data_IF_763799577351
#
_entry.id   IF_763799577351
#
_cell.length_a   1.000
_cell.length_b   1.000
_cell.length_c   1.000
_cell.angle_alpha   90.00
_cell.angle_beta   90.00
_cell.angle_gamma   90.00
#
_symmetry.space_group_name_H-M   'P 1'
#
loop_
_entity.id
_entity.type
_entity.pdbx_description
1 polymer ?
#
# COMPACT_ATOMS: atom_id res chain seq x y z
N UNK A 1 -59.79 41.32 -53.97
CA UNK A 1 -59.59 42.32 -52.72
C UNK A 1 -58.86 41.79 -51.41
N UNK A 2 -58.24 42.43 -51.56
CA UNK A 2 -56.63 41.92 -50.13
C UNK A 2 -55.61 40.72 -50.13
N UNK A 3 -54.60 41.14 -50.53
CA UNK A 3 -53.08 40.61 -50.84
C UNK A 3 -53.00 40.51 -49.27
N UNK A 4 -52.52 39.64 -48.91
CA UNK A 4 -51.72 39.32 -47.73
C UNK A 4 -50.36 38.92 -47.58
N UNK A 5 -49.24 39.77 -47.60
CA UNK A 5 -47.68 39.18 -47.54
C UNK A 5 -47.77 38.51 -46.54
N UNK A 6 -46.93 37.08 -46.58
CA UNK A 6 -46.25 36.50 -45.37
C UNK A 6 -44.78 36.80 -45.51
N UNK A 7 -44.25 37.92 -45.08
CA UNK A 7 -42.50 37.80 -44.65
C UNK A 7 -42.12 37.14 -44.39
N UNK A 8 -41.66 36.26 -44.83
CA UNK A 8 -40.31 35.08 -44.65
C UNK A 8 -38.97 35.85 -43.98
N UNK A 9 -38.97 35.90 -42.47
CA UNK A 9 -37.84 36.10 -41.64
C UNK A 9 -37.04 34.75 -41.62
N UNK A 10 -35.96 35.30 -42.31
CA UNK A 10 -35.04 33.74 -42.54
C UNK A 10 -33.65 34.19 -41.35
N UNK A 11 -33.64 33.29 -39.83
CA UNK A 11 -33.38 33.49 -39.02
C UNK A 11 -32.29 32.44 -39.69
N UNK A 12 -31.20 32.96 -39.56
CA UNK A 12 -30.04 32.60 -39.63
C UNK A 12 -29.56 32.25 -38.67
N UNK A 13 -29.16 31.32 -37.98
CA UNK A 13 -28.98 30.48 -36.43
C UNK A 13 -27.40 30.36 -37.09
N UNK A 14 -26.34 30.81 -36.65
CA UNK A 14 -25.34 31.11 -36.62
C UNK A 14 -24.69 30.19 -35.79
N UNK A 15 -24.51 29.11 -35.67
CA UNK A 15 -24.22 27.72 -34.95
C UNK A 15 -22.80 28.30 -35.23
N UNK A 16 -21.88 29.35 -34.10
CA UNK A 16 -20.45 28.83 -33.44
C UNK A 16 -20.32 27.79 -33.01
N UNK A 17 -20.02 26.89 -33.93
CA UNK A 17 -19.23 25.87 -33.45
C UNK A 17 -18.00 26.45 -33.35
N UNK A 18 -18.17 26.53 -31.53
CA UNK A 18 -16.76 26.82 -30.94
C UNK A 18 -15.96 25.31 -31.11
N UNK A 19 -15.08 25.83 -32.11
CA UNK A 19 -14.04 24.22 -32.14
C UNK A 19 -13.15 24.23 -31.33
N UNK A 20 -13.19 23.19 -30.00
CA UNK A 20 -12.86 22.79 -28.76
C UNK A 20 -11.45 22.81 -29.60
N UNK A 21 -10.34 23.40 -29.86
CA UNK A 21 -8.77 23.50 -30.57
C UNK A 21 -8.58 22.44 -29.39
N UNK A 22 -8.67 21.18 -30.10
CA UNK A 22 -7.80 20.47 -29.31
C UNK A 22 -5.83 20.53 -29.10
N UNK A 23 -6.31 21.08 -27.70
CA UNK A 23 -5.06 21.35 -27.19
C UNK A 23 -3.67 20.50 -28.01
N UNK A 24 -2.69 21.24 -28.60
CA UNK A 24 -1.27 20.34 -29.08
C UNK A 24 -0.68 20.19 -27.79
N UNK A 25 0.03 18.82 -28.36
CA UNK A 25 1.14 18.54 -27.14
C UNK A 25 2.51 19.93 -26.80
N UNK A 26 2.58 21.08 -27.75
CA UNK A 26 3.49 21.92 -28.00
C UNK A 26 2.78 23.04 -26.55
N UNK A 27 1.02 23.26 -26.59
CA UNK A 27 0.78 24.27 -25.85
C UNK A 27 0.78 23.40 -24.45
N UNK A 28 0.61 22.17 -23.98
CA UNK A 28 0.32 21.36 -22.96
C UNK A 28 2.14 21.77 -22.48
N UNK A 29 3.08 21.20 -23.40
CA UNK A 29 4.51 22.04 -23.05
C UNK A 29 5.18 22.93 -22.26
N UNK A 30 4.08 23.98 -23.26
CA UNK A 30 5.16 25.30 -22.83
C UNK A 30 4.18 25.75 -21.46
N UNK A 31 2.79 25.37 -21.05
CA UNK A 31 1.77 26.08 -19.87
C UNK A 31 2.79 24.98 -18.83
N UNK A 32 3.54 23.83 -18.89
CA UNK A 32 3.92 23.33 -18.22
C UNK A 32 5.22 23.40 -17.60
N UNK A 33 6.38 24.38 -18.78
CA UNK A 33 7.25 23.93 -19.19
C UNK A 33 8.84 24.32 -18.24
N UNK A 34 8.36 25.22 -17.08
CA UNK A 34 8.71 25.51 -15.89
C UNK A 34 8.81 24.36 -15.19
N UNK A 35 7.84 23.64 -14.67
CA UNK A 35 7.71 22.75 -13.86
C UNK A 35 8.42 21.20 -14.42
N UNK A 36 8.16 21.15 -15.73
CA UNK A 36 8.94 19.91 -15.98
C UNK A 36 10.50 20.18 -16.51
N UNK A 37 10.87 21.40 -17.31
CA UNK A 37 12.39 21.75 -16.29
C UNK A 37 13.19 21.12 -15.21
N UNK A 38 12.52 21.99 -13.97
CA UNK A 38 12.56 21.61 -12.55
C UNK A 38 12.94 19.91 -12.29
N UNK A 39 11.45 18.92 -12.75
CA UNK A 39 11.64 17.47 -12.19
C UNK A 39 11.35 17.50 -10.92
N UNK A 40 10.51 18.54 -10.30
CA UNK A 40 10.35 18.08 -8.91
C UNK A 40 9.21 17.06 -8.69
N UNK A 41 9.37 16.22 -7.91
CA UNK A 41 8.18 15.35 -7.41
C UNK A 41 7.30 15.69 -6.77
N UNK A 42 7.08 16.97 -6.10
CA UNK A 42 6.22 17.61 -5.10
C UNK A 42 5.64 18.67 -5.75
N UNK A 43 5.76 18.98 -7.24
CA UNK A 43 5.18 19.83 -8.53
C UNK A 43 5.31 19.50 -10.01
N UNK A 44 5.13 17.87 -10.08
CA UNK A 44 5.22 17.78 -11.51
C UNK A 44 3.75 16.90 -12.21
N UNK A 45 3.00 16.98 -10.70
CA UNK A 45 1.79 16.01 -11.23
C UNK A 45 1.03 16.42 -11.98
N UNK A 46 0.92 18.04 -11.77
CA UNK A 46 -0.21 18.85 -12.88
C UNK A 46 -0.19 18.14 -14.23
N UNK A 47 1.34 18.42 -14.46
CA UNK A 47 2.11 18.59 -16.00
C UNK A 47 1.40 16.92 -16.33
N UNK A 48 1.88 15.60 -15.46
CA UNK A 48 1.69 14.29 -16.06
C UNK A 48 0.41 14.37 -16.25
N UNK A 49 -0.26 14.55 -15.59
CA UNK A 49 -1.96 14.67 -15.20
C UNK A 49 -2.60 15.58 -16.79
N UNK A 50 -2.18 16.41 -17.29
CA UNK A 50 -2.79 16.90 -18.31
C UNK A 50 -2.07 16.45 -19.89
N UNK A 51 -0.91 16.00 -19.64
CA UNK A 51 -0.46 15.16 -20.80
C UNK A 51 -1.09 14.07 -20.76
N UNK A 52 -1.22 13.06 -20.07
CA UNK A 52 -2.45 12.20 -19.64
C UNK A 52 -3.81 12.28 -20.33
N UNK A 53 -4.13 13.43 -19.92
CA UNK A 53 -5.65 13.68 -20.19
C UNK A 53 -6.24 14.01 -21.46
N UNK A 54 -4.90 14.65 -22.16
CA UNK A 54 -4.68 15.60 -23.92
C UNK A 54 -4.73 14.21 -24.49
N UNK A 55 -4.97 12.57 -24.22
CA UNK A 55 -5.02 11.67 -25.15
C UNK A 55 -4.28 11.71 -26.11
N UNK A 56 -3.13 12.48 -27.01
CA UNK A 56 -2.56 12.65 -27.72
C UNK A 56 -1.77 11.42 -27.56
N UNK A 57 -1.53 11.22 -28.98
CA UNK A 57 -0.32 9.70 -29.68
C UNK A 57 0.86 10.13 -29.38
N UNK A 58 1.28 10.82 -29.06
CA UNK A 58 3.25 11.28 -29.00
C UNK A 58 3.40 11.78 -27.55
N UNK A 59 2.25 12.03 -26.80
CA UNK A 59 2.66 12.01 -25.28
C UNK A 59 3.13 10.85 -25.14
N UNK A 60 3.29 9.65 -25.53
CA UNK A 60 4.10 8.01 -25.01
C UNK A 60 5.09 8.53 -25.38
N UNK A 61 6.39 9.33 -26.80
CA UNK A 61 7.12 8.84 -26.99
C UNK A 61 8.08 10.22 -26.05
N UNK A 62 6.99 11.65 -26.08
CA UNK A 62 7.73 12.62 -24.87
C UNK A 62 7.60 11.37 -23.56
N UNK A 63 6.72 11.15 -22.51
CA UNK A 63 6.98 10.54 -21.33
C UNK A 63 8.38 9.81 -21.69
N UNK A 64 9.00 8.73 -22.60
CA UNK A 64 9.56 7.67 -22.71
C UNK A 64 11.00 7.91 -23.07
N UNK A 65 11.44 9.57 -23.94
CA UNK A 65 12.26 10.24 -23.75
C UNK A 65 12.45 11.51 -22.52
N UNK A 66 11.21 11.78 -21.66
CA UNK A 66 11.66 11.83 -20.36
C UNK A 66 12.20 11.15 -19.44
N UNK A 67 11.88 9.87 -19.17
CA UNK A 67 11.91 8.83 -18.35
C UNK A 67 13.53 8.70 -19.06
N UNK A 68 13.84 8.44 -19.84
CA UNK A 68 15.10 8.19 -20.16
C UNK A 68 16.11 9.47 -19.97
N UNK A 69 16.16 10.57 -19.17
CA UNK A 69 16.50 11.40 -19.02
C UNK A 69 17.01 12.09 -21.15
N UNK A 70 16.81 12.39 -22.04
CA UNK A 70 16.79 12.47 -23.03
C UNK A 70 16.06 13.81 -23.36
N UNK A 71 15.45 14.34 -23.18
CA UNK A 71 14.62 15.72 -23.30
C UNK A 71 15.63 16.77 -22.48
N UNK A 72 15.63 17.93 -23.81
CA UNK A 72 16.58 19.16 -23.52
C UNK A 72 15.71 20.17 -23.56
N UNK A 73 15.72 21.53 -22.72
CA UNK A 73 15.49 22.55 -22.48
C UNK A 73 16.01 23.05 -23.76
N UNK A 74 15.92 24.17 -24.56
CA UNK A 74 16.36 25.74 -25.10
C UNK A 74 16.36 26.65 -23.77
N UNK A 75 17.66 27.25 -23.45
CA UNK A 75 17.52 28.23 -22.88
C UNK A 75 17.37 29.68 -23.08
N UNK A 76 17.11 29.69 -24.79
CA UNK A 76 16.36 31.07 -24.96
C UNK A 76 15.50 31.04 -25.39
N UNK A 77 14.73 29.79 -25.96
CA UNK A 77 13.03 30.02 -26.24
C UNK A 77 12.35 29.12 -25.32
N UNK A 78 13.18 28.62 -24.07
CA UNK A 78 12.00 27.51 -23.57
C UNK A 78 11.82 26.52 -24.05
N UNK A 79 11.31 25.78 -25.29
CA UNK A 79 11.11 25.24 -25.99
C UNK A 79 11.82 23.81 -25.54
N UNK A 80 11.33 22.80 -25.01
CA UNK A 80 11.76 21.26 -24.85
C UNK A 80 11.67 20.42 -25.82
N UNK A 81 12.57 19.60 -26.35
CA UNK A 81 13.13 18.62 -27.50
C UNK A 81 13.84 17.39 -26.92
N UNK A 82 13.17 16.52 -27.45
CA UNK A 82 14.30 15.29 -27.63
C UNK A 82 15.33 15.14 -27.90
N UNK A 83 16.38 14.52 -27.55
CA UNK A 83 17.57 14.40 -28.59
C UNK A 83 17.85 12.76 -28.54
N UNK A 84 18.08 12.24 -29.84
CA UNK A 84 18.45 10.52 -30.03
C UNK A 84 19.29 10.85 -31.25
N UNK A 85 20.32 9.63 -31.09
CA UNK A 85 21.51 9.82 -31.65
C UNK A 85 22.46 11.02 -32.35
N UNK A 86 22.40 11.92 -30.87
CA UNK A 86 22.77 13.00 -31.55
C UNK A 86 22.29 14.31 -32.25
N UNK A 87 21.36 14.03 -32.79
CA UNK A 87 19.84 14.64 -33.08
C UNK A 87 19.01 15.20 -32.40
N UNK A 88 17.88 16.46 -32.75
CA UNK A 88 16.92 17.04 -32.20
C UNK A 88 15.97 16.51 -32.43
N UNK A 89 15.04 15.71 -31.88
CA UNK A 89 13.48 15.49 -32.38
C UNK A 89 12.64 16.25 -31.91
N UNK A 90 11.88 17.14 -32.64
CA UNK A 90 10.75 17.47 -32.21
C UNK A 90 9.23 16.78 -31.66
N UNK A 91 8.56 17.28 -30.07
CA UNK A 91 8.10 16.32 -29.58
C UNK A 91 6.70 15.92 -29.87
N UNK A 92 6.26 16.51 -30.59
CA UNK A 92 4.91 16.99 -31.61
C UNK A 92 4.61 16.07 -32.61
N UNK A 93 5.74 16.47 -33.50
CA UNK A 93 5.86 16.27 -34.85
C UNK A 93 6.53 15.18 -35.23
N UNK A 94 7.43 14.70 -34.28
CA UNK A 94 8.76 13.63 -34.45
C UNK A 94 9.68 14.15 -35.21
N UNK A 95 9.73 14.77 -35.98
CA UNK A 95 10.18 15.17 -36.71
C UNK A 95 11.81 15.68 -36.56
N UNK A 96 12.84 15.14 -37.15
CA UNK A 96 14.69 15.47 -37.35
C UNK A 96 14.70 17.16 -37.92
N UNK A 97 15.04 17.96 -36.24
CA UNK A 97 15.87 19.36 -36.08
C UNK A 97 16.94 19.86 -36.63
N UNK A 98 17.67 18.09 -36.49
CA UNK A 98 19.08 18.44 -37.40
C UNK A 98 20.08 17.53 -36.48
N UNK A 99 21.91 18.39 -36.45
CA UNK A 99 22.37 18.01 -35.18
C UNK A 99 21.96 18.51 -34.44
N UNK A 100 22.30 17.86 -32.95
CA UNK A 100 22.03 18.39 -31.71
C UNK A 100 23.52 18.75 -31.06
N UNK A 101 23.94 20.20 -30.74
CA UNK A 101 24.85 20.98 -29.98
C UNK A 101 24.62 20.86 -28.75
N UNK A 102 25.36 20.99 -27.75
CA UNK A 102 24.80 20.91 -26.24
C UNK A 102 24.96 22.51 -25.79
N UNK A 103 25.82 23.19 -26.69
CA UNK A 103 25.59 24.89 -26.19
C UNK A 103 24.24 24.98 -26.60
N UNK A 104 23.42 25.88 -25.58
CA UNK A 104 22.53 26.44 -25.49
C UNK A 104 21.36 26.14 -24.96
N UNK A 105 21.93 24.56 -24.32
CA UNK A 105 20.62 23.99 -23.93
C UNK A 105 21.06 23.29 -22.25
N UNK A 106 19.61 23.28 -21.74
CA UNK A 106 20.02 22.30 -20.44
C UNK A 106 19.42 21.14 -20.52
N UNK A 107 20.20 20.05 -19.47
CA UNK A 107 19.54 18.42 -19.88
C UNK A 107 18.37 18.41 -19.09
N UNK A 108 17.08 18.07 -19.06
CA UNK A 108 16.11 17.84 -18.07
C UNK A 108 16.03 16.34 -17.54
N UNK A 109 16.40 16.47 -15.96
CA UNK A 109 16.89 15.12 -15.55
C UNK A 109 15.69 14.88 -14.28
N UNK A 110 14.98 13.85 -14.77
CA UNK A 110 14.07 13.45 -13.73
C UNK A 110 14.23 12.63 -12.52
N UNK A 111 14.56 12.87 -11.52
CA UNK A 111 14.83 11.91 -10.18
C UNK A 111 14.02 11.04 -10.21
N UNK A 112 14.72 9.66 -9.12
CA UNK A 112 13.52 8.40 -9.08
C UNK A 112 12.29 8.57 -9.18
N UNK A 113 11.49 9.09 -8.04
CA UNK A 113 10.41 9.88 -7.87
C UNK A 113 9.65 9.98 -9.09
N UNK A 114 9.89 11.25 -10.01
CA UNK A 114 9.19 11.56 -11.05
C UNK A 114 9.32 10.68 -12.48
N UNK A 115 10.41 10.00 -12.33
CA UNK A 115 10.48 8.66 -13.05
C UNK A 115 9.11 7.35 -12.74
N UNK A 116 9.49 7.68 -11.70
CA UNK A 116 8.14 6.27 -11.32
C UNK A 116 6.60 6.90 -11.23
N UNK A 117 6.39 8.19 -11.24
CA UNK A 117 5.02 8.82 -11.97
C UNK A 117 5.01 9.06 -13.23
N UNK A 118 6.48 9.37 -13.85
CA UNK A 118 6.04 9.34 -15.38
C UNK A 118 5.72 7.51 -15.99
N UNK A 119 6.53 6.73 -15.25
CA UNK A 119 6.31 5.50 -15.40
C UNK A 119 4.87 4.86 -15.39
N UNK A 120 3.68 5.33 -14.36
CA UNK A 120 2.42 5.33 -13.71
C UNK A 120 1.98 5.30 -14.76
N UNK A 121 2.24 7.15 -15.69
CA UNK A 121 1.74 7.54 -17.05
C UNK A 121 0.95 6.55 -17.98
N UNK A 122 2.53 6.22 -17.91
CA UNK A 122 2.94 5.53 -19.16
C UNK A 122 2.28 4.12 -19.35
N UNK A 123 1.72 3.45 -18.39
CA UNK A 123 1.09 2.32 -18.17
C UNK A 123 -0.26 2.57 -18.72
N UNK A 124 -0.43 3.76 -19.04
CA UNK A 124 -2.42 3.89 -19.77
C UNK A 124 -2.22 3.50 -20.81
N UNK A 125 -1.11 4.27 -21.35
CA UNK A 125 -0.87 4.02 -23.02
C UNK A 125 0.00 2.50 -23.43
N UNK A 126 0.33 1.82 -22.44
CA UNK A 126 1.36 0.33 -22.53
C UNK A 126 -0.27 -0.33 -22.56
N UNK A 127 -0.84 -0.72 -21.87
CA UNK A 127 -1.99 -1.25 -21.86
C UNK A 127 -2.79 -1.85 -22.54
N UNK A 128 -2.78 -0.48 -23.79
CA UNK A 128 -3.50 -0.85 -24.81
C UNK A 128 -2.80 -1.01 -26.19
N UNK A 129 -1.56 -0.97 -26.20
CA UNK A 129 -0.44 -1.47 -27.01
C UNK A 129 -1.15 -2.63 -27.88
N UNK A 130 -0.20 -2.50 -29.50
CA UNK A 130 -0.74 -3.30 -30.07
C UNK A 130 0.11 -4.72 -30.03
N UNK A 131 1.38 -4.61 -29.23
CA UNK A 131 2.35 -5.50 -28.84
C UNK A 131 2.12 -5.98 -27.60
N UNK A 132 1.90 -7.65 -27.91
CA UNK A 132 1.26 -8.30 -26.37
C UNK A 132 2.89 -8.14 -25.37
N UNK A 133 4.05 -8.26 -26.03
CA UNK A 133 4.86 -8.47 -24.76
C UNK A 133 4.79 -6.39 -24.15
N UNK A 134 4.41 -5.37 -24.96
CA UNK A 134 4.35 -4.67 -24.00
C UNK A 134 3.09 -4.16 -23.02
N UNK A 135 2.24 -5.11 -23.29
CA UNK A 135 0.80 -4.90 -22.68
C UNK A 135 1.39 -6.09 -21.30
N UNK A 136 2.36 -6.71 -21.73
CA UNK A 136 2.47 -8.05 -20.40
C UNK A 136 3.93 -7.15 -19.24
N UNK A 137 4.54 -5.83 -20.34
CA UNK A 137 5.28 -5.34 -19.47
C UNK A 137 4.67 -4.09 -18.37
N UNK A 138 3.56 -3.85 -19.24
CA UNK A 138 2.61 -3.05 -18.34
C UNK A 138 2.17 -3.34 -17.08
N UNK A 139 1.56 -4.39 -17.29
CA UNK A 139 0.99 -5.86 -16.07
C UNK A 139 2.18 -5.81 -15.23
N UNK A 140 2.91 -5.73 -15.26
CA UNK A 140 4.37 -6.38 -14.64
C UNK A 140 4.61 -5.48 -14.03
N UNK A 141 4.44 -4.35 -14.67
CA UNK A 141 4.82 -2.89 -13.77
C UNK A 141 4.16 -2.57 -12.57
N UNK A 142 2.14 -2.51 -12.81
CA UNK A 142 1.58 -2.44 -11.96
C UNK A 142 1.49 -3.06 -11.07
N UNK A 143 1.52 -4.57 -10.98
CA UNK A 143 2.05 -5.78 -9.96
C UNK A 143 3.26 -5.01 -9.14
N UNK A 144 4.52 -4.56 -9.73
CA UNK A 144 5.55 -4.07 -8.89
C UNK A 144 5.47 -3.12 -7.80
N UNK A 145 4.11 -2.12 -8.34
CA UNK A 145 4.23 -0.51 -8.00
C UNK A 145 2.37 -0.36 -8.00
N UNK A 146 1.52 -1.05 -6.88
CA UNK A 146 0.23 -1.12 -7.09
C UNK A 146 -0.36 0.15 -6.37
N UNK A 147 -1.01 0.84 -7.37
CA UNK A 147 -1.29 2.06 -7.13
C UNK A 147 -3.28 1.95 -7.41
N UNK A 148 -3.75 2.73 -6.63
CA UNK A 148 -5.24 2.44 -6.82
C UNK A 148 -5.36 3.27 -8.04
N UNK A 149 -5.05 4.45 -8.81
CA UNK A 149 -4.92 4.66 -10.17
C UNK A 149 -5.05 3.82 -11.21
N UNK A 150 -4.52 2.75 -11.07
CA UNK A 150 -4.79 2.02 -12.14
C UNK A 150 -6.08 1.01 -12.10
N UNK A 151 -6.95 1.02 -10.91
CA UNK A 151 -7.82 0.38 -11.25
C UNK A 151 -8.99 0.50 -12.29
N UNK A 152 -9.44 2.14 -12.49
CA UNK A 152 -10.09 2.35 -13.81
C UNK A 152 -9.27 2.29 -15.36
N UNK A 153 -8.13 2.03 -15.22
CA UNK A 153 -7.18 1.92 -16.40
C UNK A 153 -7.59 0.40 -16.49
N UNK A 154 -7.38 -0.42 -15.80
CA UNK A 154 -7.29 -2.04 -15.86
C UNK A 154 -8.47 -2.54 -16.74
N UNK A 155 -9.56 -1.76 -15.85
CA UNK A 155 -11.39 -1.69 -16.11
C UNK A 155 -10.96 -1.89 -17.66
N UNK A 156 -11.27 -0.33 -18.12
CA UNK A 156 -11.14 -0.03 -19.18
C UNK A 156 -10.20 -0.47 -20.40
N UNK A 157 -9.24 -0.95 -19.97
CA UNK A 157 -8.39 -1.88 -20.54
C UNK A 157 -8.58 -3.21 -20.83
N UNK A 158 -9.10 -3.47 -20.09
CA UNK A 158 -9.63 -5.61 -19.94
C UNK A 158 -10.70 -5.40 -20.74
N UNK A 159 -12.16 -4.11 -21.30
CA UNK A 159 -12.59 -4.58 -22.19
C UNK A 159 -12.55 -4.66 -23.59
N UNK A 160 -11.06 -4.19 -23.82
CA UNK A 160 -10.72 -4.03 -24.90
C UNK A 160 -9.43 -5.07 -25.17
N UNK A 161 -9.13 -6.01 -24.50
CA UNK A 161 -7.95 -6.93 -24.65
C UNK A 161 -8.61 -8.61 -25.41
N UNK A 162 -8.14 -8.77 -25.82
CA UNK A 162 -8.29 -10.10 -27.10
C UNK A 162 -7.56 -11.03 -26.96
N UNK A 163 -6.76 -10.96 -26.23
CA UNK A 163 -5.52 -11.98 -25.90
C UNK A 163 -6.07 -12.83 -24.64
N UNK A 164 -6.44 -13.93 -24.79
CA UNK A 164 -6.57 -14.75 -23.44
C UNK A 164 -6.42 -14.61 -22.29
N UNK A 165 -4.84 -15.23 -22.49
CA UNK A 165 -4.15 -14.98 -21.13
C UNK A 165 -3.95 -13.84 -20.52
N UNK A 166 -3.49 -12.88 -21.17
CA UNK A 166 -3.70 -11.20 -20.80
C UNK A 166 -4.85 -11.09 -20.33
N UNK A 167 -6.21 -11.37 -20.45
CA UNK A 167 -7.60 -11.30 -20.06
C UNK A 167 -7.32 -11.68 -19.15
N UNK A 168 -7.30 -13.07 -18.45
CA UNK A 168 -7.17 -13.86 -17.22
C UNK A 168 -6.34 -12.64 -16.15
N UNK A 169 -4.75 -12.58 -16.70
CA UNK A 169 -3.82 -11.18 -16.26
C UNK A 169 -4.35 -10.25 -15.10
N UNK A 170 -5.35 -9.49 -16.13
CA UNK A 170 -5.42 -8.77 -15.90
C UNK A 170 -6.70 -8.63 -15.25
N UNK A 171 -7.45 -9.35 -15.77
CA UNK A 171 -8.86 -9.68 -14.39
C UNK A 171 -8.55 -9.74 -13.39
N UNK A 172 -7.25 -10.57 -12.91
CA UNK A 172 -6.52 -10.92 -11.41
C UNK A 172 -6.12 -9.75 -11.11
N UNK A 173 -5.47 -9.06 -11.85
CA UNK A 173 -4.97 -7.57 -10.78
C UNK A 173 -6.32 -6.63 -10.85
N UNK A 174 -7.34 -6.48 -11.59
CA UNK A 174 -8.59 -5.99 -11.10
C UNK A 174 -9.12 -6.49 -9.60
N UNK A 175 -9.27 -7.57 -9.38
CA UNK A 175 -9.39 -8.37 -8.60
C UNK A 175 -8.78 -7.91 -7.20
N UNK A 176 -7.42 -7.99 -7.34
CA UNK A 176 -6.54 -7.57 -6.46
C UNK A 176 -6.71 -6.34 -5.67
N UNK A 177 -6.30 -5.44 -6.99
CA UNK A 177 -6.72 -3.82 -6.69
C UNK A 177 -8.20 -3.42 -6.09
N UNK A 178 -9.07 -4.08 -6.44
CA UNK A 178 -10.52 -3.52 -5.83
C UNK A 178 -10.56 -4.10 -4.59
N UNK A 179 -9.99 -5.85 -4.20
CA UNK A 179 -9.33 -5.77 -2.79
C UNK A 179 -8.92 -5.31 -1.94
N UNK A 180 -8.17 -4.46 -2.45
CA UNK A 180 -7.34 -3.84 -2.02
C UNK A 180 -7.08 -2.32 -1.69
N UNK A 181 -7.99 -1.75 -2.75
CA UNK A 181 -8.52 -0.07 -3.07
C UNK A 181 -9.93 -0.02 -2.96
N UNK A 182 -10.54 -0.84 -3.55
CA UNK A 182 -11.59 -1.23 -3.66
C UNK A 182 -13.09 0.14 -1.98
N UNK A 183 -13.90 0.86 -2.90
CA UNK A 183 -14.52 1.69 -2.17
C UNK A 183 -15.63 1.01 -1.55
N UNK A 184 -16.15 -0.14 -2.07
CA UNK A 184 -17.69 -0.78 -2.30
C UNK A 184 -17.54 -2.00 -1.11
N UNK A 185 -18.39 -2.40 -0.22
CA UNK A 185 -17.68 -3.90 0.13
C UNK A 185 -18.28 -4.52 -0.16
N UNK A 186 -19.17 -4.43 -1.17
CA UNK A 186 -19.87 -5.44 -2.44
C UNK A 186 -18.62 -5.97 -3.40
N UNK A 187 -17.72 -4.63 -4.21
CA UNK A 187 -16.70 -4.92 -4.87
C UNK A 187 -15.91 -5.76 -4.16
N UNK A 188 -15.85 -5.53 -2.93
CA UNK A 188 -14.84 -6.13 -2.34
C UNK A 188 -15.06 -7.38 -1.93
N UNK A 189 -15.88 -8.06 -1.80
CA UNK A 189 -16.67 -9.58 -1.61
C UNK A 189 -16.79 -9.84 -2.66
N UNK A 190 -17.07 -9.50 -4.08
CA UNK A 190 -17.25 -9.74 -5.38
C UNK A 190 -15.89 -10.51 -5.63
N UNK A 191 -14.62 -9.74 -5.47
CA UNK A 191 -12.91 -9.44 -5.66
C UNK A 191 -12.98 -10.87 -4.91
N UNK A 192 -12.71 -10.84 -3.79
CA UNK A 192 -12.44 -12.34 -2.77
C UNK A 192 -13.23 -13.60 -3.62
N UNK A 193 -14.25 -13.68 -3.81
CA UNK A 193 -15.21 -14.58 -3.93
C UNK A 193 -14.37 -15.24 -5.54
N UNK A 194 -14.04 -14.03 -6.49
CA UNK A 194 -13.32 -14.14 -7.61
C UNK A 194 -12.10 -15.20 -7.63
N UNK A 195 -11.10 -14.69 -6.80
CA UNK A 195 -9.73 -15.01 -6.41
C UNK A 195 -9.54 -16.02 -5.30
N UNK A 196 -10.43 -16.05 -4.45
CA UNK A 196 -10.43 -17.04 -3.11
C UNK A 196 -9.97 -18.43 -3.31
N UNK A 197 -10.16 -19.48 -4.22
CA UNK A 197 -9.92 -20.10 -4.68
C UNK A 197 -8.19 -20.63 -5.55
N UNK A 198 -7.48 -19.21 -5.85
CA UNK A 198 -6.26 -19.24 -6.65
C UNK A 198 -5.09 -19.77 -5.69
N UNK A 199 -4.31 -20.56 -6.01
CA UNK A 199 -3.00 -21.20 -5.07
C UNK A 199 -1.96 -20.15 -5.44
N UNK A 200 -2.53 -18.42 -5.92
CA UNK A 200 -1.15 -17.85 -6.07
C UNK A 200 -1.14 -16.75 -4.92
N UNK A 201 0.69 -16.71 -4.63
CA UNK A 201 1.04 -16.19 -3.39
C UNK A 201 0.49 -14.82 -3.27
N UNK A 202 0.71 -14.22 -4.30
CA UNK A 202 -0.14 -12.94 -4.55
C UNK A 202 -1.68 -12.53 -3.78
N UNK A 203 -2.13 -13.42 -3.88
CA UNK A 203 -3.80 -13.84 -3.59
C UNK A 203 -3.75 -13.80 -2.12
N UNK A 204 -3.09 -14.34 -1.35
CA UNK A 204 -2.42 -14.85 -0.08
C UNK A 204 -2.09 -13.56 0.66
N UNK A 205 -0.92 -12.89 -0.31
CA UNK A 205 -0.38 -11.89 0.33
C UNK A 205 -1.36 -10.70 0.18
N UNK A 206 -2.40 -10.42 -0.39
CA UNK A 206 -3.38 -9.79 -0.66
C UNK A 206 -4.50 -9.77 0.92
N UNK A 207 -4.94 -11.30 0.78
CA UNK A 207 -5.93 -11.17 2.03
C UNK A 207 -5.59 -11.44 3.40
N UNK A 208 -4.41 -11.62 3.43
CA UNK A 208 -3.69 -11.83 4.75
C UNK A 208 -3.66 -10.51 5.56
N UNK A 209 -3.84 -9.29 5.22
CA UNK A 209 -3.81 -7.94 5.84
C UNK A 209 -5.02 -7.75 6.14
N UNK A 210 -6.15 -8.86 5.43
CA UNK A 210 -7.65 -8.14 6.05
C UNK A 210 -7.85 -8.47 7.47
N UNK A 211 -7.16 -9.72 7.28
CA UNK A 211 -7.01 -10.75 8.87
C UNK A 211 -6.22 -10.08 9.98
N UNK A 212 -5.70 -8.72 9.71
CA UNK A 212 -4.87 -8.64 10.59
C UNK A 212 -5.67 -7.42 11.82
N UNK A 213 -5.12 -8.05 12.78
CA UNK A 213 -5.63 -7.57 14.39
C UNK A 213 -5.04 -5.90 14.56
N UNK A 214 -5.25 -5.57 15.82
CA UNK A 214 -4.93 -5.30 17.29
C UNK A 214 -5.50 -5.23 18.23
N UNK A 215 -4.67 -5.59 19.30
CA UNK A 215 -4.93 -5.86 20.82
C UNK A 215 -5.13 -4.59 21.14
N UNK A 216 -6.22 -4.44 21.67
CA UNK A 216 -7.14 -3.67 22.36
C UNK A 216 -8.44 -3.16 23.41
N UNK A 217 -8.37 -2.66 24.01
CA UNK A 217 -9.38 -2.68 25.30
C UNK A 217 -10.50 -1.64 25.19
N UNK A 218 -12.22 -1.57 26.06
CA UNK A 218 -12.91 -0.81 25.95
C UNK A 218 -13.60 -1.15 27.59
N UNK A 219 -13.95 0.16 27.87
CA UNK A 219 -14.70 -0.15 29.28
C UNK A 219 -15.95 -1.28 29.55
N UNK A 220 -16.32 -1.62 28.11
CA UNK A 220 -17.13 -3.00 27.84
C UNK A 220 -16.90 -3.33 26.12
N UNK A 221 -17.36 -4.08 25.63
CA UNK A 221 -16.86 -4.78 24.60
C UNK A 221 -18.29 -3.49 23.89
N UNK A 222 -17.34 -3.22 22.70
CA UNK A 222 -18.58 -2.31 21.64
C UNK A 222 -19.11 -3.19 20.38
N UNK A 223 -20.61 -2.91 20.47
CA UNK A 223 -21.25 -3.88 20.35
C UNK A 223 -21.13 -3.92 17.72
N UNK A 224 -20.83 -2.92 18.04
CA UNK A 224 -19.88 -2.56 16.67
C UNK A 224 -18.47 -2.98 16.19
N UNK A 225 -18.17 -3.26 16.44
CA UNK A 225 -16.71 -3.27 16.65
C UNK A 225 -16.37 -4.76 15.89
N UNK A 226 -15.70 -5.07 14.55
CA UNK A 226 -15.39 -6.24 14.07
C UNK A 226 -13.98 -6.97 15.15
N UNK A 227 -14.73 -8.01 16.24
CA UNK A 227 -14.23 -8.37 16.80
C UNK A 227 -13.56 -9.70 16.62
N UNK A 228 -11.86 -10.21 16.45
CA UNK A 228 -11.52 -11.34 16.30
C UNK A 228 -11.51 -12.38 17.24
N UNK A 229 -11.49 -11.60 18.55
CA UNK A 229 -11.35 -12.75 19.78
C UNK A 229 -11.02 -11.73 21.06
N UNK A 230 -12.40 -12.11 21.80
CA UNK A 230 -11.99 -11.74 23.00
C UNK A 230 -10.80 -12.14 23.95
N UNK A 231 -10.39 -11.71 24.99
CA UNK A 231 -9.17 -12.14 25.77
C UNK A 231 -9.59 -11.88 26.95
N UNK A 232 -9.44 -13.16 28.05
CA UNK A 232 -9.93 -13.15 29.23
C UNK A 232 -8.13 -12.89 30.10
N UNK A 233 -7.81 -11.94 31.04
CA UNK A 233 -6.63 -11.66 31.69
C UNK A 233 -6.21 -13.14 32.49
N UNK A 234 -5.22 -13.61 32.60
CA UNK A 234 -4.81 -14.90 33.03
C UNK A 234 -5.01 -16.29 32.32
N UNK A 235 -5.85 -16.11 31.18
CA UNK A 235 -6.40 -17.27 30.12
C UNK A 235 -5.31 -17.07 28.70
N UNK A 236 -5.02 -18.42 28.35
CA UNK A 236 -4.83 -18.54 26.53
C UNK A 236 -3.43 -17.91 26.38
N UNK A 237 -2.26 -17.62 27.46
CA UNK A 237 -1.37 -16.77 27.24
C UNK A 237 -0.95 -15.47 27.51
N UNK A 238 -2.61 -14.77 27.59
CA UNK A 238 -2.75 -13.43 28.01
C UNK A 238 -2.95 -13.12 29.45
N UNK A 239 -1.93 -13.21 30.31
CA UNK A 239 -1.26 -12.40 31.43
C UNK A 239 -1.97 -11.25 31.89
N UNK A 240 -2.82 -11.14 33.32
CA UNK A 240 -2.86 -10.08 33.83
C UNK A 240 -2.15 -8.78 33.85
N UNK A 241 -0.96 -9.09 33.57
CA UNK A 241 0.33 -8.36 33.65
C UNK A 241 0.46 -7.66 32.22
N UNK A 242 0.03 -8.22 31.00
CA UNK A 242 -0.51 -7.99 30.01
C UNK A 242 -1.50 -7.13 29.38
N UNK A 243 -2.14 -7.70 29.95
CA UNK A 243 -3.68 -6.67 29.97
C UNK A 243 -3.42 -5.78 30.91
N UNK A 244 -2.38 -5.16 31.92
CA UNK A 244 -2.13 -4.02 32.38
C UNK A 244 -1.00 -3.22 31.80
N UNK A 245 -0.62 -3.61 31.12
CA UNK A 245 0.47 -2.84 30.20
C UNK A 245 -0.16 -2.56 29.12
N UNK A 246 -1.21 -2.89 28.37
CA UNK A 246 -2.31 -2.21 27.29
C UNK A 246 -2.71 -1.07 28.28
N UNK A 247 -3.38 -0.76 29.51
CA UNK A 247 -4.34 -0.04 29.99
C UNK A 247 -2.76 1.22 30.41
N UNK A 248 -1.20 0.86 30.95
CA UNK A 248 -0.87 1.99 30.85
C UNK A 248 -0.43 2.25 29.48
N UNK A 249 -0.36 1.76 28.43
CA UNK A 249 0.60 2.28 26.98
C UNK A 249 -0.74 3.10 26.63
N UNK A 250 -2.07 2.84 26.80
CA UNK A 250 -3.44 3.83 26.92
C UNK A 250 -3.58 4.91 27.80
N UNK A 251 -3.16 4.87 28.87
CA UNK A 251 -2.92 5.69 29.48
C UNK A 251 -3.98 5.86 30.96
N UNK A 252 -4.80 4.99 30.98
CA UNK A 252 -5.84 4.67 31.88
C UNK A 252 -5.23 4.00 33.31
N UNK A 253 -3.89 3.32 33.31
CA UNK A 253 -3.14 3.15 34.53
C UNK A 253 -1.38 3.44 34.72
N UNK A 254 -1.21 3.98 35.84
CA UNK A 254 -0.17 4.49 36.08
C UNK A 254 0.73 3.16 35.75
N UNK A 255 2.18 3.79 35.13
CA UNK A 255 3.38 2.88 35.15
C UNK A 255 3.62 2.18 36.27
N UNK A 256 4.21 0.55 36.60
CA UNK A 256 4.58 0.19 37.05
C UNK A 256 6.42 0.57 37.41
N UNK A 257 7.21 1.12 37.97
CA UNK A 257 8.83 1.44 38.45
C UNK A 257 9.32 0.66 37.63
N UNK A 258 10.17 0.45 37.02
CA UNK A 258 11.52 -0.50 36.05
C UNK A 258 12.48 -0.91 37.11
N UNK A 259 12.78 -2.19 36.96
CA UNK A 259 14.18 -2.56 37.75
C UNK A 259 15.33 -1.49 37.97
N UNK A 260 15.62 -1.08 36.94
CA UNK A 260 16.54 0.16 36.52
C UNK A 260 16.00 1.18 37.31
N UNK A 261 14.52 2.19 37.03
CA UNK A 261 14.52 3.00 38.11
C UNK A 261 14.21 2.89 39.76
N UNK A 262 14.42 1.46 40.25
CA UNK A 262 13.78 0.85 41.55
C UNK A 262 15.38 1.29 41.75
N UNK A 263 16.36 0.38 40.96
CA UNK A 263 17.83 0.84 41.68
C UNK A 263 18.34 1.99 41.43
N UNK A 264 18.05 2.60 40.78
CA UNK A 264 18.33 4.51 40.66
C UNK A 264 17.90 4.62 41.91
N UNK A 265 16.82 4.78 42.20
CA UNK A 265 16.12 5.44 42.95
C UNK A 265 16.78 4.84 44.92
N UNK A 266 17.37 3.40 44.64
CA UNK A 266 17.77 3.27 46.11
C UNK A 266 19.31 3.61 45.85
N UNK A 267 20.32 3.87 44.41
CA UNK A 267 21.64 4.80 45.31
C UNK A 267 21.10 6.17 45.04
N UNK A 268 19.95 7.05 44.88
CA UNK A 268 19.91 8.50 44.87
C UNK A 268 19.42 8.49 46.33
N UNK A 269 19.36 7.32 47.02
CA UNK A 269 18.77 7.39 48.94
C UNK A 269 19.45 6.75 49.31
N UNK A 270 20.94 6.91 49.16
CA UNK A 270 22.06 6.15 50.20
C UNK A 270 22.35 7.61 51.04
N UNK A 271 22.10 6.89 52.59
CA UNK A 271 22.58 7.34 53.35
C UNK A 271 23.41 6.71 54.41
N UNK A 272 24.75 7.14 55.00
CA UNK A 272 25.71 6.23 56.16
C UNK A 272 25.48 5.03 55.00
N UNK A 273 25.63 4.66 54.06
CA UNK A 273 26.17 3.03 53.75
C UNK A 273 24.73 2.33 53.46
N UNK A 274 23.44 2.92 53.95
CA UNK A 274 22.36 2.59 53.90
C UNK A 274 21.10 2.52 53.21
N UNK A 275 20.54 2.37 52.69
CA UNK A 275 19.00 2.66 52.06
C UNK A 275 17.96 2.31 52.92
N UNK A 276 17.34 3.42 53.37
CA UNK A 276 15.75 3.16 54.37
C UNK A 276 15.95 1.72 55.50
N UNK A 277 17.78 2.29 56.20
CA UNK A 277 18.12 1.47 57.43
C UNK A 277 19.05 0.22 56.96
N UNK A 278 18.43 -0.19 55.43
CA UNK A 278 19.09 -1.85 54.82
C UNK A 278 20.17 -1.49 54.97
N UNK A 279 21.76 -2.14 55.02
CA UNK A 279 22.77 -1.73 54.12
C UNK A 279 23.09 -2.34 52.85
N UNK A 280 23.75 -1.45 52.16
CA UNK A 280 23.56 -1.45 50.56
C UNK A 280 24.46 -2.86 50.51
N UNK A 281 25.28 -3.79 51.45
CA UNK A 281 25.47 -4.87 50.87
C UNK A 281 24.42 -5.99 51.02
N UNK A 282 23.62 -5.61 51.69
CA UNK A 282 22.37 -6.60 51.37
C UNK A 282 20.80 -6.60 50.47
N UNK A 283 21.56 -5.12 49.84
CA UNK A 283 20.42 -4.68 48.61
C UNK A 283 21.01 -5.55 46.83
N UNK A 284 21.64 -6.93 47.25
CA UNK A 284 22.11 -7.54 45.80
C UNK A 284 20.30 -8.51 46.14
N UNK A 285 19.92 -8.82 47.16
CA UNK A 285 18.86 -9.63 47.42
C UNK A 285 17.49 -8.84 46.94
N UNK A 286 16.52 -9.44 46.18
CA UNK A 286 15.78 -9.32 45.56
C UNK A 286 14.49 -8.83 46.61
N UNK A 287 14.77 -9.28 48.26
CA UNK A 287 13.70 -8.86 49.34
C UNK A 287 14.07 -8.00 49.32
N UNK A 288 15.25 -7.96 50.06
CA UNK A 288 15.85 -6.86 50.54
C UNK A 288 15.58 -5.45 49.50
N UNK A 289 15.77 -5.32 48.38
CA UNK A 289 15.39 -4.48 47.62
C UNK A 289 14.16 -3.65 47.93
N UNK A 290 13.48 -4.73 47.50
CA UNK A 290 11.77 -4.39 47.64
C UNK A 290 11.25 -3.95 48.86
N UNK A 291 11.95 -4.11 50.23
CA UNK A 291 11.72 -3.77 50.97
C UNK A 291 12.14 -2.71 51.67
N UNK A 292 13.70 -2.28 51.09
CA UNK A 292 14.30 -1.09 50.52
C UNK A 292 13.51 0.20 50.06
N UNK A 293 12.67 -0.20 49.07
CA UNK A 293 12.49 0.35 47.86
C UNK A 293 10.37 0.97 48.54
N UNK A 294 10.10 -0.16 49.30
CA UNK A 294 8.42 0.27 49.67
C UNK A 294 9.23 1.16 51.09
N UNK A 295 9.78 1.32 51.81
CA UNK A 295 9.56 1.98 53.00
C UNK A 295 10.17 3.52 52.74
N UNK A 296 11.21 3.67 51.54
CA UNK A 296 11.02 4.92 50.51
C UNK A 296 9.94 5.48 50.20
N UNK A 297 9.13 5.07 49.53
CA UNK A 297 7.84 5.12 49.23
C UNK A 297 7.08 5.66 50.06
N UNK A 298 6.85 4.66 51.34
CA UNK A 298 6.13 4.49 52.63
C UNK A 298 6.31 6.69 53.18
N UNK A 299 7.93 6.85 52.92
CA UNK A 299 8.46 8.07 53.45
C UNK A 299 8.40 8.89 52.52
N UNK A 300 7.29 8.77 51.33
CA UNK A 300 6.91 9.90 50.43
C UNK A 300 8.19 10.34 49.22
N UNK A 301 9.67 9.53 49.04
CA UNK A 301 10.73 10.19 48.56
C UNK A 301 10.77 9.52 46.60
N UNK A 302 9.89 7.84 47.00
CA UNK A 302 9.90 7.25 45.69
C UNK A 302 8.34 7.24 45.50
N UNK A 303 7.91 6.99 44.22
CA UNK A 303 6.97 6.42 43.48
C UNK A 303 6.32 4.88 44.41
N UNK A 304 5.23 4.78 44.47
CA UNK A 304 4.75 3.47 45.58
C UNK A 304 4.59 2.26 44.20
N UNK A 305 4.99 1.16 44.29
CA UNK A 305 5.04 0.36 43.52
C UNK A 305 3.15 -0.14 44.07
N UNK A 306 2.80 -0.33 42.56
CA UNK A 306 1.46 -0.83 42.67
C UNK A 306 0.98 -2.68 42.87
N UNK A 307 0.65 -2.58 44.09
CA UNK A 307 -0.19 -3.81 44.66
C UNK A 307 -0.56 -4.83 43.43
N UNK A 308 -0.31 -5.96 43.29
CA UNK A 308 -1.12 -7.03 42.26
C UNK A 308 -2.55 -6.48 42.12
N UNK A 309 -3.00 -6.89 43.89
CA UNK A 309 -4.70 -6.37 44.00
C UNK A 309 -4.98 -5.40 43.06
N UNK A 310 -4.40 -4.20 43.22
CA UNK A 310 -4.50 -2.80 42.36
C UNK A 310 -4.83 -3.24 41.13
N UNK A 311 -3.87 -3.62 40.62
CA UNK A 311 -3.36 -4.19 38.51
C UNK A 311 -4.56 -5.23 38.88
N UNK A 312 -5.43 -6.14 39.93
CA UNK A 312 -6.32 -6.79 39.10
C UNK A 312 -7.80 -6.28 39.22
N UNK A 313 -7.67 -5.21 40.27
CA UNK A 313 -8.73 -4.52 40.06
C UNK A 313 -8.82 -3.37 39.09
N UNK A 314 -8.00 -2.98 38.74
CA UNK A 314 -7.62 -1.73 37.49
C UNK A 314 -8.45 -2.80 36.43
N UNK A 315 -7.87 -4.03 36.18
CA UNK A 315 -7.60 -4.39 34.95
C UNK A 315 -9.20 -4.94 34.67
N UNK A 316 -9.86 -5.35 36.26
CA UNK A 316 -11.27 -5.96 35.77
C UNK A 316 -12.68 -4.83 35.37
N UNK A 317 -12.09 -3.52 35.25
CA UNK A 317 -12.77 -2.65 35.15
C UNK A 317 -12.99 -2.58 33.56
N UNK A 318 -12.11 -3.09 32.82
CA UNK A 318 -12.06 -3.32 31.33
C UNK A 318 -12.23 -4.63 30.97
N UNK A 319 -12.35 -4.59 29.21
CA UNK A 319 -13.07 -5.87 28.07
C UNK A 319 -11.51 -5.53 27.26
N UNK A 320 -10.91 -6.82 26.89
CA UNK A 320 -9.65 -6.92 26.38
C UNK A 320 -9.99 -7.81 25.17
N UNK A 321 -9.61 -7.50 24.00
CA UNK A 321 -9.82 -8.10 22.53
C UNK A 321 -8.92 -7.44 21.83
N UNK A 322 -8.77 -8.51 20.55
CA UNK A 322 -8.10 -8.71 19.83
C UNK A 322 -9.42 -7.95 18.26
N UNK A 323 -8.88 -7.00 17.73
CA UNK A 323 -9.69 -6.16 16.77
C UNK A 323 -9.66 -6.21 15.82
N UNK A 324 -9.84 -6.64 14.65
CA UNK A 324 -9.56 -6.52 12.90
C UNK A 324 -9.34 -5.47 12.54
N UNK A 325 -8.22 -5.01 11.60
CA UNK A 325 -7.98 -3.20 11.24
C UNK A 325 -9.30 -3.41 10.44
N UNK A 326 -9.90 -4.25 9.38
CA UNK A 326 -10.95 -4.24 8.27
C UNK A 326 -12.46 -4.31 9.53
N UNK A 327 -12.92 -3.24 9.55
CA UNK A 327 -14.08 -2.76 10.29
C UNK A 327 -15.19 -3.82 9.42
N UNK A 328 -15.06 -3.48 8.65
CA UNK A 328 -16.49 -4.97 7.78
C UNK A 328 -16.66 -6.30 8.36
N UNK A 329 -16.96 -7.10 8.95
CA UNK A 329 -16.82 -8.49 9.62
C UNK A 329 -17.35 -9.45 8.15
N UNK A 330 -18.28 -8.94 7.36
CA UNK A 330 -18.34 -9.79 5.90
C UNK A 330 -17.43 -9.85 5.19
N UNK A 331 -16.47 -8.75 5.24
CA UNK A 331 -14.93 -9.44 3.99
C UNK A 331 -14.44 -10.01 4.84
N UNK A 332 -14.07 -9.66 6.48
CA UNK A 332 -12.86 -10.68 7.20
C UNK A 332 -13.24 -11.88 7.48
N UNK A 333 -14.81 -12.30 7.61
CA UNK A 333 -15.39 -13.81 7.50
C UNK A 333 -15.41 -14.51 5.92
N UNK A 334 -15.50 -13.53 5.08
CA UNK A 334 -14.78 -13.99 3.64
C UNK A 334 -13.54 -14.19 2.88
N UNK A 335 -12.53 -13.06 3.53
CA UNK A 335 -10.78 -13.62 3.82
C UNK A 335 -10.95 -15.02 4.88
N UNK A 336 -11.19 -14.78 5.56
CA UNK A 336 -10.77 -15.98 6.35
C UNK A 336 -11.46 -17.88 5.85
N UNK A 337 -12.39 -17.25 4.70
CA UNK A 337 -13.13 -18.77 4.20
C UNK A 337 -12.20 -18.76 3.23
N UNK A 338 -11.86 -18.11 2.13
CA UNK A 338 -10.71 -17.81 1.18
C UNK A 338 -9.68 -18.45 1.48
N UNK A 339 -9.05 -17.78 2.63
CA UNK A 339 -7.66 -18.41 3.22
C UNK A 339 -7.49 -19.79 3.62
N UNK A 340 -8.78 -20.33 4.14
CA UNK A 340 -8.72 -21.47 4.45
C UNK A 340 -9.13 -22.62 3.14
N UNK A 341 -10.11 -22.10 2.30
CA UNK A 341 -10.05 -22.57 1.18
C UNK A 341 -8.29 -23.08 0.36
N UNK A 342 -7.69 -21.97 0.41
CA UNK A 342 -6.52 -22.10 -0.44
C UNK A 342 -5.54 -23.13 0.63
N UNK A 343 -5.40 -23.42 2.31
CA UNK A 343 -4.55 -23.88 2.77
C UNK A 343 -5.06 -25.34 2.00
N UNK A 344 -6.27 -25.82 2.24
CA UNK A 344 -6.36 -26.86 2.33
C UNK A 344 -6.20 -27.51 0.99
N UNK A 345 -6.46 -26.85 -0.33
CA UNK A 345 -6.40 -27.00 -1.36
C UNK A 345 -4.71 -27.18 -1.68
N UNK A 346 -3.57 -26.36 -0.87
CA UNK A 346 -1.74 -26.63 -0.81
C UNK A 346 -1.84 -27.81 0.01
N UNK A 347 -3.05 -28.48 0.83
CA UNK A 347 -2.82 -29.38 1.95
C UNK A 347 -2.62 -30.62 1.11
N UNK A 348 -4.01 -30.83 0.43
CA UNK A 348 -4.11 -31.33 -1.00
C UNK A 348 -3.62 -31.88 -1.73
N UNK A 349 -2.57 -30.82 -2.64
CA UNK A 349 -1.58 -30.96 -3.32
C UNK A 349 -0.60 -31.56 -2.99
N UNK A 350 -0.37 -31.06 -1.74
CA UNK A 350 0.78 -31.61 -1.27
C UNK A 350 1.04 -33.29 -0.63
N UNK A 351 -0.34 -33.20 -0.50
CA UNK A 351 -0.65 -34.43 0.08
C UNK A 351 -0.44 -35.95 -1.26
N UNK A 352 -0.90 -35.35 -2.18
CA UNK A 352 -0.86 -35.95 -4.18
C UNK A 352 0.38 -35.90 -4.16
N UNK A 353 1.17 -34.88 -4.56
CA UNK A 353 2.59 -35.24 -4.78
C UNK A 353 3.39 -36.08 -3.96
N UNK A 354 2.92 -36.29 -2.27
CA UNK A 354 4.43 -37.31 -1.75
C UNK A 354 3.66 -38.52 -1.95
N UNK A 355 2.26 -38.74 -2.05
CA UNK A 355 1.53 -39.93 -2.48
C UNK A 355 2.56 -40.29 -4.13
N UNK A 356 2.43 -39.84 -4.90
CA UNK A 356 3.14 -39.90 -6.45
C UNK A 356 4.70 -40.36 -5.91
N UNK A 357 5.28 -39.60 -5.00
CA UNK A 357 7.00 -39.75 -5.16
C UNK A 357 6.74 -40.73 -4.54
N UNK A 358 5.67 -41.81 -3.26
CA UNK A 358 5.96 -42.31 -2.67
C UNK A 358 6.03 -43.78 -3.50
N UNK A 359 4.75 -43.58 -4.58
CA UNK A 359 4.92 -45.06 -5.60
C UNK A 359 5.63 -44.73 -6.82
N UNK A 360 6.46 -43.60 -7.29
CA UNK A 360 7.42 -43.34 -8.19
C UNK A 360 8.56 -44.27 -7.13
N UNK A 361 8.68 -44.09 -5.62
CA UNK A 361 9.93 -45.13 -5.19
C UNK A 361 9.61 -46.21 -4.97
N UNK A 362 8.62 -47.22 -4.66
CA UNK A 362 7.94 -48.08 -4.81
C UNK A 362 8.25 -48.95 -5.79
N UNK A 363 7.65 -48.17 -7.21
CA UNK A 363 7.77 -48.57 -8.57
C UNK A 363 9.21 -48.98 -8.60
N UNK A 364 10.08 -48.05 -8.42
CA UNK A 364 11.63 -48.28 -8.59
C UNK A 364 12.43 -49.74 -7.72
N UNK A 365 11.68 -49.54 -6.84
CA UNK A 365 12.14 -50.95 -5.86
C UNK A 365 11.62 -51.74 -6.01
N UNK A 366 10.43 -51.96 -6.56
CA UNK A 366 9.68 -53.27 -7.04
C UNK A 366 10.75 -53.66 -8.35
N UNK A 367 11.06 -53.01 -9.56
CA UNK A 367 12.04 -52.95 -10.41
C UNK A 367 13.21 -53.91 -10.10
N UNK A 368 13.44 -53.17 -9.32
CA UNK A 368 15.02 -53.59 -9.07
C UNK A 368 15.20 -55.23 -8.18
N UNK A 369 13.80 -55.15 -7.54
CA UNK A 369 13.98 -56.42 -6.78
C UNK A 369 13.60 -57.81 -7.73
N UNK A 370 13.03 -57.23 -8.53
CA UNK A 370 12.85 -57.86 -10.13
C UNK A 370 14.05 -58.42 -11.07
N UNK A 371 14.45 -57.35 -11.11
CA UNK A 371 15.73 -57.16 -12.27
C UNK A 371 17.51 -58.12 -11.47
N UNK A 372 16.75 -58.54 -9.88
CA UNK A 372 17.68 -59.24 -9.28
C UNK A 372 17.51 -60.58 -8.96
#
# INVERSE_FOLDING_TARGET
>A
MRILAAALVACWVICSEAALSAQSLSEIISTHSQVIAKSSRKTIQPAIDALVASKLPNVEFMLVQWRAKALWLNKSTNAIIAVQDKRMIDLDTQSDLGPFEKAGFKQIKPNSGVRNLISGALVAFQLNAPEIAVRKAALASIRRNEDPAYLPLLEQSLGLETDPALVAEKQQLVHLLTLKYGQSAEGRLAAIAAIGSSLDVEVRAALNPILATRRTYAAALPDDANISKVLVPGQNGFSTQMAYQLLVAGGEAAAQPSLEQIKQALIDNIDGGRVAGIPIAQLDDPAARSRAYADLAQAGLVPAQISQSAIDATVSNFSFFDQYLEPDPQITAAAQAALKAISYQVSLSNTIDILLDAISLASIYFLAAIGL
#
